data_IF_951311332133
#
_entry.id   IF_951311332133
#
_cell.length_a   1.000
_cell.length_b   1.000
_cell.length_c   1.000
_cell.angle_alpha   90.00
_cell.angle_beta   90.00
_cell.angle_gamma   90.00
#
_symmetry.space_group_name_H-M   'P 1'
#
loop_
_entity.id
_entity.type
_entity.pdbx_description
1 polymer ?
#
# COMPACT_ATOMS: atom_id res chain seq x y z
N UNK A 1 -30.98 -24.52 -1.02
CA UNK A 1 -30.08 -23.40 -0.07
C UNK A 1 -29.13 -23.28 0.40
N UNK A 2 -28.72 -25.06 -0.17
CA UNK A 2 -27.25 -25.29 0.43
C UNK A 2 -26.16 -24.71 -0.82
N UNK A 3 -26.18 -24.24 -1.88
CA UNK A 3 -24.78 -23.91 -2.98
C UNK A 3 -24.07 -22.66 -2.27
N UNK A 4 -24.87 -21.22 -1.77
CA UNK A 4 -24.67 -20.46 -1.29
C UNK A 4 -23.61 -20.68 0.13
N UNK A 5 -24.14 -21.40 0.84
CA UNK A 5 -22.80 -21.56 2.07
C UNK A 5 -21.69 -22.32 1.74
N UNK A 6 -21.69 -23.39 0.92
CA UNK A 6 -19.81 -23.98 0.74
C UNK A 6 -19.79 -22.74 0.24
N UNK A 7 -19.85 -21.89 -0.82
CA UNK A 7 -19.38 -20.76 -1.45
C UNK A 7 -18.63 -19.62 -0.73
N UNK A 8 -19.50 -19.62 0.28
CA UNK A 8 -19.03 -18.35 1.39
C UNK A 8 -17.67 -19.03 1.98
N UNK A 9 -17.89 -20.38 2.92
CA UNK A 9 -16.85 -21.09 3.21
C UNK A 9 -16.00 -21.14 2.32
N UNK A 10 -15.60 -21.49 1.35
CA UNK A 10 -14.57 -21.73 0.07
C UNK A 10 -14.12 -20.42 0.16
N UNK A 11 -14.42 -19.36 -0.12
CA UNK A 11 -14.25 -17.87 -0.48
C UNK A 11 -13.57 -17.56 0.89
N UNK A 12 -13.66 -17.48 2.03
CA UNK A 12 -13.27 -17.42 3.37
C UNK A 12 -12.05 -18.08 3.50
N UNK A 13 -11.76 -19.40 3.53
CA UNK A 13 -11.05 -20.15 3.46
C UNK A 13 -9.56 -20.05 2.62
N UNK A 14 -10.14 -19.60 0.85
CA UNK A 14 -8.96 -19.08 0.36
C UNK A 14 -8.12 -17.72 0.87
N UNK A 15 -8.83 -16.78 1.11
CA UNK A 15 -8.29 -15.58 1.99
C UNK A 15 -7.34 -15.77 2.69
N UNK A 16 -8.19 -16.34 3.71
CA UNK A 16 -7.10 -16.82 5.35
C UNK A 16 -6.07 -17.78 4.84
N UNK A 17 -5.97 -18.75 4.02
CA UNK A 17 -5.13 -19.38 3.82
C UNK A 17 -3.85 -18.36 2.95
N UNK A 18 -4.66 -17.74 2.17
CA UNK A 18 -3.59 -16.82 1.42
C UNK A 18 -2.36 -15.94 1.93
N UNK A 19 -3.23 -15.21 2.88
CA UNK A 19 -2.85 -14.41 3.63
C UNK A 19 -2.11 -14.88 5.19
N UNK A 20 -2.33 -16.03 5.35
CA UNK A 20 -1.67 -16.70 6.52
C UNK A 20 -0.08 -17.35 5.85
N UNK A 21 -0.06 -17.74 5.04
CA UNK A 21 0.48 -18.46 4.26
C UNK A 21 1.56 -17.21 3.10
N UNK A 22 0.90 -16.45 2.91
CA UNK A 22 1.93 -15.24 2.85
C UNK A 22 2.62 -14.66 3.88
N UNK A 23 1.91 -14.05 5.09
CA UNK A 23 2.51 -13.75 6.27
C UNK A 23 3.24 -14.31 7.04
N UNK A 24 3.44 -15.60 6.99
CA UNK A 24 4.39 -16.92 7.79
C UNK A 24 5.63 -16.71 6.76
N UNK A 25 5.67 -16.86 5.43
CA UNK A 25 6.71 -17.05 4.65
C UNK A 25 7.16 -16.04 4.73
N UNK A 26 6.90 -14.79 4.64
CA UNK A 26 7.45 -13.42 4.59
C UNK A 26 8.06 -12.91 6.08
N UNK A 27 7.74 -13.60 7.33
CA UNK A 27 7.82 -12.66 8.57
C UNK A 27 9.58 -14.40 8.72
N UNK A 28 9.07 -15.86 8.40
CA UNK A 28 10.01 -16.57 8.60
C UNK A 28 11.22 -16.51 7.70
N UNK A 29 11.00 -15.97 6.70
CA UNK A 29 12.24 -16.24 5.73
C UNK A 29 12.59 -14.49 6.08
N UNK A 30 11.72 -13.52 6.43
CA UNK A 30 12.60 -12.26 6.66
C UNK A 30 13.79 -12.46 8.11
N UNK A 31 13.03 -13.17 9.24
CA UNK A 31 14.13 -13.51 10.06
C UNK A 31 14.94 -14.37 9.87
N UNK A 32 15.72 -15.42 9.03
CA UNK A 32 16.13 -16.08 8.70
C UNK A 32 17.28 -15.29 7.95
N UNK A 33 16.51 -13.99 6.96
CA UNK A 33 17.73 -13.56 5.53
C UNK A 33 18.27 -11.98 6.84
N UNK A 34 17.72 -11.76 7.51
CA UNK A 34 18.27 -11.08 8.85
C UNK A 34 19.85 -11.52 9.34
N UNK A 35 19.75 -12.65 9.84
CA UNK A 35 21.21 -13.27 10.50
C UNK A 35 22.09 -13.70 9.27
N UNK A 36 21.39 -13.74 7.53
CA UNK A 36 22.34 -13.55 6.59
C UNK A 36 22.64 -12.57 5.89
N UNK A 37 21.90 -10.91 6.41
CA UNK A 37 22.21 -9.85 6.52
C UNK A 37 23.49 -9.42 7.31
N UNK A 38 23.17 -9.80 8.47
CA UNK A 38 24.49 -9.24 9.70
C UNK A 38 25.69 -10.28 8.84
N UNK A 39 26.07 -11.44 8.28
CA UNK A 39 26.79 -11.81 7.79
C UNK A 39 27.68 -11.52 6.66
N UNK A 40 26.82 -10.42 6.08
CA UNK A 40 27.29 -9.53 4.30
C UNK A 40 27.46 -8.20 4.90
N UNK A 41 27.76 -7.84 6.48
CA UNK A 41 27.53 -6.50 7.09
C UNK A 41 29.12 -6.02 6.08
N UNK A 42 28.95 -4.81 5.36
CA UNK A 42 29.79 -4.35 4.80
C UNK A 42 30.29 -4.73 3.13
N UNK A 43 29.39 -5.48 2.22
CA UNK A 43 29.06 -5.26 1.35
C UNK A 43 28.21 -4.93 0.45
N UNK A 44 28.68 -4.19 -0.20
CA UNK A 44 27.67 -3.16 -1.31
C UNK A 44 26.69 -3.78 -1.91
N UNK A 45 26.70 -5.52 -2.27
CA UNK A 45 25.85 -6.07 -2.73
C UNK A 45 24.87 -6.10 -2.40
N UNK A 46 24.39 -6.20 -0.66
CA UNK A 46 23.72 -6.68 -0.02
C UNK A 46 22.08 -6.15 -0.17
N UNK A 47 22.17 -4.52 -0.74
CA UNK A 47 20.91 -4.12 -1.11
C UNK A 47 20.11 -4.60 -2.63
N UNK A 48 21.19 -5.07 -3.77
CA UNK A 48 20.43 -6.01 -4.73
C UNK A 48 20.20 -7.22 -4.51
N UNK A 49 20.70 -7.97 -3.22
CA UNK A 49 20.68 -9.36 -2.72
C UNK A 49 19.50 -9.71 -2.20
N UNK A 50 19.42 -8.34 -1.46
CA UNK A 50 17.75 -8.67 -0.71
C UNK A 50 16.64 -7.96 -1.90
N UNK A 51 16.56 -7.44 -2.66
CA UNK A 51 15.44 -7.07 -3.82
C UNK A 51 15.20 -8.41 -4.18
N UNK A 52 16.69 -9.09 -5.02
CA UNK A 52 16.15 -10.42 -5.54
C UNK A 52 15.35 -11.61 -4.69
N UNK A 53 15.82 -11.74 -3.42
CA UNK A 53 15.00 -12.28 -2.67
C UNK A 53 13.91 -12.00 -2.00
N UNK A 54 13.35 -10.55 -2.68
CA UNK A 54 12.27 -10.21 -2.17
C UNK A 54 10.93 -10.55 -3.62
N UNK A 55 12.18 -10.50 -4.80
CA UNK A 55 11.28 -11.69 -5.18
C UNK A 55 10.73 -12.53 -5.82
N UNK A 56 12.16 -13.21 -5.36
CA UNK A 56 11.94 -14.60 -5.47
C UNK A 56 10.86 -15.41 -4.02
N UNK A 57 11.01 -14.53 -2.97
CA UNK A 57 9.85 -15.08 -1.90
C UNK A 57 8.62 -14.41 -2.53
N UNK A 58 8.45 -13.70 -3.19
CA UNK A 58 7.28 -13.35 -3.83
C UNK A 58 6.24 -14.55 -4.55
N UNK A 59 7.46 -15.06 -5.19
CA UNK A 59 7.45 -15.99 -6.02
C UNK A 59 7.07 -17.58 -5.85
N UNK A 60 7.70 -17.73 -4.59
CA UNK A 60 7.80 -18.98 -3.85
C UNK A 60 6.40 -18.96 -3.21
N UNK A 61 6.21 -17.96 -2.27
CA UNK A 61 4.85 -17.80 -1.88
C UNK A 61 3.36 -17.87 -3.02
N UNK A 62 3.20 -17.12 -3.69
CA UNK A 62 2.56 -17.66 -4.88
C UNK A 62 2.13 -19.07 -5.23
N UNK A 63 3.45 -19.73 -5.46
CA UNK A 63 3.43 -21.15 -5.91
C UNK A 63 2.73 -21.90 -4.56
N UNK A 64 2.94 -21.45 -3.38
CA UNK A 64 2.09 -22.72 -2.67
C UNK A 64 0.60 -21.54 -1.78
N UNK A 65 0.22 -21.20 -3.02
CA UNK A 65 -1.14 -20.60 -2.66
C UNK A 65 -1.22 -19.16 -1.74
N UNK A 66 -0.18 -18.60 -1.44
CA UNK A 66 0.08 -17.15 -0.85
C UNK A 66 -0.14 -15.96 -1.19
N UNK A 67 -0.54 -15.06 -0.79
CA UNK A 67 -0.52 -14.09 -1.35
C UNK A 67 1.00 -13.56 -1.68
N UNK A 68 1.48 -13.40 -2.38
CA UNK A 68 3.11 -12.58 -2.47
C UNK A 68 3.53 -11.64 -2.48
N UNK A 69 2.92 -10.51 -2.53
CA UNK A 69 2.71 -9.01 -2.04
C UNK A 69 2.57 -9.03 -0.13
N UNK A 70 1.86 -9.85 0.34
CA UNK A 70 1.57 -10.05 1.73
C UNK A 70 2.44 -9.88 2.29
N UNK A 71 3.85 -11.20 1.46
CA UNK A 71 4.77 -11.92 2.13
C UNK A 71 5.97 -10.88 1.85
N UNK A 72 6.10 -10.16 0.48
CA UNK A 72 7.07 -9.44 0.66
C UNK A 72 6.55 -8.09 1.73
N UNK A 73 5.62 -7.92 1.86
CA UNK A 73 5.44 -6.61 2.97
C UNK A 73 6.00 -6.69 4.54
N UNK A 74 5.56 -8.71 4.32
CA UNK A 74 6.14 -8.98 6.06
C UNK A 74 7.48 -8.43 6.21
N UNK A 75 8.10 -9.78 5.12
CA UNK A 75 9.32 -9.56 4.84
C UNK A 75 9.83 -8.15 5.31
N UNK A 76 9.73 -7.03 4.67
CA UNK A 76 10.22 -5.37 4.50
C UNK A 76 10.04 -5.21 5.67
N UNK A 77 8.94 -5.27 6.72
CA UNK A 77 8.41 -4.88 7.94
C UNK A 77 9.65 -5.70 8.89
N UNK A 78 10.08 -6.98 8.43
CA UNK A 78 11.24 -7.85 9.67
C UNK A 78 12.44 -7.03 9.50
N UNK A 79 12.59 -6.28 7.83
CA UNK A 79 14.03 -6.03 7.35
C UNK A 79 13.96 -4.52 8.09
N UNK A 80 13.02 -3.68 8.11
CA UNK A 80 13.03 -2.46 8.53
C UNK A 80 13.04 -2.42 9.99
N UNK A 81 12.96 -3.09 10.38
CA UNK A 81 12.62 -3.19 11.90
C UNK A 81 13.90 -3.75 12.49
N UNK A 82 14.90 -4.06 12.08
CA UNK A 82 15.67 -5.27 12.37
C UNK A 82 16.00 -4.83 14.02
N UNK A 83 16.45 -3.61 14.21
CA UNK A 83 16.52 -3.29 15.64
C UNK A 83 15.69 -3.92 17.06
N UNK A 84 14.18 -3.56 16.76
CA UNK A 84 13.56 -4.12 17.09
C UNK A 84 13.36 -5.67 17.40
N UNK A 85 13.58 -6.21 16.35
CA UNK A 85 13.29 -7.88 15.91
C UNK A 85 14.26 -8.48 16.70
N UNK A 86 15.59 -7.92 16.41
CA UNK A 86 16.86 -8.40 16.66
C UNK A 86 17.01 -8.37 18.84
N UNK A 87 15.95 -7.32 19.53
CA UNK A 87 15.90 -7.07 20.53
C UNK A 87 14.59 -7.79 20.69
N UNK A 88 13.45 -8.39 20.31
CA UNK A 88 12.51 -9.23 20.89
C UNK A 88 13.24 -10.80 20.59
N UNK A 89 14.43 -11.26 19.52
CA UNK A 89 15.24 -12.28 19.39
C UNK A 89 15.93 -12.50 20.69
N UNK A 90 16.71 -11.68 21.21
CA UNK A 90 17.60 -11.74 22.24
C UNK A 90 19.12 -11.77 21.66
N UNK A 91 19.19 -11.35 20.58
CA UNK A 91 20.34 -11.19 19.61
C UNK A 91 21.59 -10.49 20.65
N UNK A 92 22.28 -10.66 21.01
CA UNK A 92 23.42 -10.03 21.71
C UNK A 92 24.26 -9.08 20.71
N UNK A 93 23.98 -8.70 19.68
CA UNK A 93 24.57 -7.55 18.33
C UNK A 93 23.12 -7.09 18.04
N UNK A 94 23.39 -5.63 18.16
CA UNK A 94 22.25 -4.80 17.42
C UNK A 94 22.42 -4.95 15.92
N UNK A 95 21.62 -5.48 15.45
CA UNK A 95 20.96 -6.19 14.24
C UNK A 95 20.76 -4.26 13.52
N UNK A 96 21.28 -3.65 12.27
CA UNK A 96 20.92 -2.46 12.03
C UNK A 96 20.95 -2.46 10.27
N UNK A 97 20.10 -2.20 10.05
CA UNK A 97 19.49 -1.64 8.57
C UNK A 97 20.07 -0.70 8.31
N UNK A 98 21.15 -1.24 7.22
CA UNK A 98 22.01 0.53 6.89
C UNK A 98 21.14 1.09 6.33
N UNK A 99 21.98 2.82 6.25
CA UNK A 99 21.08 3.94 5.79
C UNK A 99 21.20 3.83 4.30
N UNK A 100 22.40 3.24 3.28
CA UNK A 100 22.62 2.73 1.94
C UNK A 100 21.66 1.97 1.32
N UNK A 101 21.29 1.11 1.73
CA UNK A 101 20.08 -0.15 1.18
C UNK A 101 19.34 0.74 1.33
N UNK A 102 18.30 1.38 2.25
CA UNK A 102 17.01 2.13 2.60
C UNK A 102 16.95 3.11 1.65
N UNK A 103 18.17 3.79 1.50
CA UNK A 103 18.25 5.05 -0.06
C UNK A 103 17.96 4.27 -1.23
N UNK A 104 18.48 3.59 -1.71
CA UNK A 104 18.84 2.06 -2.63
C UNK A 104 17.77 1.74 -2.39
N UNK A 105 16.76 1.23 -2.03
CA UNK A 105 15.41 0.57 -2.17
C UNK A 105 14.28 1.81 -2.31
N UNK A 106 14.73 3.02 -1.70
CA UNK A 106 14.28 4.03 -1.85
C UNK A 106 14.02 4.29 -3.42
N UNK A 107 15.65 5.07 -3.77
CA UNK A 107 15.19 5.02 -5.45
C UNK A 107 14.45 4.34 -6.33
N UNK A 108 14.84 2.96 -6.20
CA UNK A 108 14.16 1.75 -6.80
C UNK A 108 12.55 1.84 -6.62
N UNK A 109 11.77 2.13 -5.35
CA UNK A 109 10.47 2.43 -5.43
C UNK A 109 10.24 3.21 -6.31
N UNK A 110 10.52 4.61 -6.14
CA UNK A 110 10.87 5.65 -7.17
C UNK A 110 10.78 5.89 -8.22
N UNK A 111 11.64 5.16 -9.24
CA UNK A 111 11.92 4.75 -10.40
C UNK A 111 10.86 3.90 -10.85
N UNK A 112 10.37 2.50 -9.68
CA UNK A 112 9.19 1.57 -9.80
C UNK A 112 7.70 2.73 -10.42
N UNK A 113 7.80 3.32 -9.36
CA UNK A 113 6.59 4.84 -8.83
C UNK A 113 6.52 5.37 -10.20
N UNK A 114 7.15 6.42 -10.95
CA UNK A 114 7.33 6.92 -11.63
C UNK A 114 6.89 6.43 -13.22
N UNK A 115 7.52 4.93 -13.56
CA UNK A 115 7.67 4.13 -14.56
C UNK A 115 6.01 4.10 -14.49
N UNK A 116 5.23 3.37 -13.71
CA UNK A 116 4.17 2.84 -13.64
C UNK A 116 3.28 4.16 -13.67
N UNK A 117 3.24 5.56 -13.26
CA UNK A 117 2.27 6.80 -13.64
C UNK A 117 2.42 6.67 -15.30
N UNK A 118 3.76 6.84 -15.85
CA UNK A 118 4.01 6.91 -16.97
C UNK A 118 3.40 6.78 -17.80
N UNK A 119 3.32 5.26 -17.30
CA UNK A 119 2.49 3.95 -18.07
C UNK A 119 1.54 3.93 -18.20
N UNK A 120 1.02 4.23 -17.28
CA UNK A 120 -0.32 4.42 -17.18
C UNK A 120 -1.41 5.65 -17.39
N UNK A 121 -0.41 6.95 -17.63
CA UNK A 121 -0.61 7.83 -18.40
C UNK A 121 -0.73 7.84 -20.15
N UNK A 122 0.38 6.32 -20.59
CA UNK A 122 0.34 6.53 -21.77
C UNK A 122 -0.96 5.29 -22.01
N UNK A 123 -1.14 4.55 -21.76
CA UNK A 123 -2.31 4.09 -21.80
C UNK A 123 -3.52 4.30 -21.50
N UNK A 124 -4.11 5.43 -21.18
CA UNK A 124 -4.91 5.82 -20.61
C UNK A 124 -5.41 6.54 -21.70
N UNK A 125 -7.02 5.87 -22.07
CA UNK A 125 -8.06 6.60 -23.48
C UNK A 125 -8.85 7.88 -22.79
N UNK A 126 -8.79 8.97 -23.14
CA UNK A 126 -9.99 9.87 -22.72
C UNK A 126 -11.18 9.79 -23.62
N UNK A 127 -11.95 8.22 -23.82
CA UNK A 127 -12.59 8.70 -25.16
C UNK A 127 -13.84 9.22 -25.11
N UNK A 128 -14.63 9.33 -23.66
CA UNK A 128 -15.41 9.63 -23.24
C UNK A 128 -15.82 10.64 -22.03
N UNK A 129 -16.12 11.39 -21.85
CA UNK A 129 -16.40 12.46 -21.04
C UNK A 129 -16.92 11.90 -19.90
N UNK A 130 -18.14 10.97 -20.17
CA UNK A 130 -19.61 10.32 -19.30
C UNK A 130 -18.47 8.89 -18.29
N UNK A 131 -17.31 9.19 -18.76
CA UNK A 131 -16.61 7.57 -18.09
C UNK A 131 -15.60 8.78 -17.29
N UNK A 132 -14.95 9.94 -17.42
CA UNK A 132 -14.48 10.88 -16.58
C UNK A 132 -15.40 11.88 -15.67
N UNK A 133 -17.02 11.71 -15.72
CA UNK A 133 -17.52 12.21 -14.60
C UNK A 133 -17.88 10.90 -13.89
N UNK A 134 -17.99 9.78 -14.60
CA UNK A 134 -17.90 8.36 -13.72
C UNK A 134 -17.02 8.40 -12.19
N UNK A 135 -15.81 8.58 -13.23
CA UNK A 135 -14.87 8.62 -12.00
C UNK A 135 -14.54 9.13 -11.21
N UNK A 136 -15.22 10.66 -11.48
CA UNK A 136 -14.93 11.95 -10.39
C UNK A 136 -16.26 11.55 -9.47
N UNK A 137 -17.45 11.01 -9.67
CA UNK A 137 -18.81 10.79 -8.84
C UNK A 137 -18.32 9.32 -7.84
N UNK A 138 -17.58 8.39 -8.28
CA UNK A 138 -16.94 7.51 -7.99
C UNK A 138 -15.99 8.24 -6.20
N UNK A 139 -15.08 9.25 -7.15
CA UNK A 139 -14.10 9.41 -6.23
C UNK A 139 -14.84 10.48 -4.52
N UNK A 140 -16.29 10.91 -5.07
CA UNK A 140 -16.73 11.60 -4.17
C UNK A 140 -17.61 10.51 -3.71
N UNK A 141 -17.77 9.91 -3.69
CA UNK A 141 -18.37 8.70 -3.19
C UNK A 141 -17.67 7.60 -2.47
N UNK A 142 -16.12 7.88 -2.51
CA UNK A 142 -15.16 6.92 -1.95
C UNK A 142 -15.20 8.35 -0.86
N UNK A 143 -14.86 9.35 -0.84
CA UNK A 143 -14.46 10.29 -0.03
C UNK A 143 -15.46 10.11 1.22
N UNK A 144 -17.06 10.26 0.77
CA UNK A 144 -18.02 9.79 1.54
C UNK A 144 -18.11 9.07 2.50
N UNK A 145 -17.65 7.74 2.16
CA UNK A 145 -17.11 6.35 2.46
C UNK A 145 -15.95 6.72 3.43
N UNK A 146 -15.28 7.81 3.29
CA UNK A 146 -14.26 7.70 4.43
C UNK A 146 -14.75 8.54 5.33
N UNK A 147 -15.66 9.67 5.40
CA UNK A 147 -16.33 10.45 6.61
C UNK A 147 -17.14 10.04 7.18
N UNK A 148 -17.71 8.74 6.89
CA UNK A 148 -18.45 7.56 7.52
C UNK A 148 -17.60 7.07 8.42
N UNK A 149 -16.92 6.17 8.05
CA UNK A 149 -15.52 5.62 8.60
C UNK A 149 -14.60 5.75 9.38
N UNK A 150 -14.00 7.37 9.66
CA UNK A 150 -13.74 8.30 10.47
C UNK A 150 -14.61 9.03 11.18
N UNK A 151 -15.89 9.00 11.10
CA UNK A 151 -17.00 9.30 12.24
C UNK A 151 -17.12 8.34 13.49
N UNK A 152 -17.54 7.18 12.45
CA UNK A 152 -17.85 6.11 13.65
C UNK A 152 -16.48 5.15 14.11
N UNK A 153 -14.87 5.65 13.49
CA UNK A 153 -14.01 5.22 14.54
C UNK A 153 -13.36 6.47 15.63
N UNK A 154 -14.16 7.33 15.50
CA UNK A 154 -13.39 8.25 16.37
C UNK A 154 -14.44 8.78 17.44
N UNK A 155 -15.83 7.72 17.43
CA UNK A 155 -16.42 8.08 18.83
C UNK A 155 -16.23 7.58 20.43
N UNK A 156 -15.28 6.95 19.94
CA UNK A 156 -14.37 6.75 21.64
C UNK A 156 -12.97 7.49 21.80
N UNK A 157 -12.52 7.98 21.11
CA UNK A 157 -10.86 8.41 21.03
C UNK A 157 -11.03 9.72 20.88
N UNK A 158 -10.65 10.88 22.12
CA UNK A 158 -10.18 12.43 22.16
C UNK A 158 -9.13 13.09 20.96
N UNK A 159 -8.30 11.94 21.01
CA UNK A 159 -7.24 12.46 20.18
C UNK A 159 -7.27 12.34 18.48
N UNK A 160 -8.19 11.28 17.98
CA UNK A 160 -8.83 10.67 17.03
C UNK A 160 -9.68 12.38 16.56
N UNK A 161 -10.46 12.40 17.28
CA UNK A 161 -11.45 14.00 17.20
C UNK A 161 -10.66 15.30 16.68
N UNK A 162 -9.97 15.13 17.64
CA UNK A 162 -8.92 16.30 17.16
C UNK A 162 -8.26 16.61 15.70
N UNK A 163 -8.21 15.34 15.29
CA UNK A 163 -7.02 15.03 13.95
C UNK A 163 -7.75 14.65 12.82
N UNK A 164 -9.39 14.54 12.95
CA UNK A 164 -10.55 13.96 11.96
C UNK A 164 -10.24 14.83 11.11
N UNK A 165 -10.16 16.07 11.03
CA UNK A 165 -10.33 16.48 9.51
C UNK A 165 -8.96 16.02 8.62
N UNK A 166 -7.80 15.74 9.58
CA UNK A 166 -6.73 15.23 9.03
C UNK A 166 -6.87 13.93 7.99
N UNK A 167 -7.51 13.51 8.75
CA UNK A 167 -7.90 11.71 8.76
C UNK A 167 -8.64 11.55 7.38
N UNK A 168 -9.76 12.59 7.37
CA UNK A 168 -10.76 12.03 6.16
C UNK A 168 -9.94 13.02 5.03
N UNK A 169 -9.45 14.07 5.00
CA UNK A 169 -8.67 14.19 3.89
C UNK A 169 -7.07 13.67 3.10
N UNK A 170 -6.80 12.41 4.16
CA UNK A 170 -5.51 11.84 4.23
C UNK A 170 -6.09 10.27 3.11
N UNK A 171 -6.52 10.58 1.70
CA UNK A 171 -7.74 9.44 1.30
C UNK A 171 -6.57 9.46 -0.14
N UNK A 172 -5.58 9.73 -0.47
CA UNK A 172 -5.08 9.99 -1.93
C UNK A 172 -4.94 8.21 -2.01
N UNK A 173 -6.37 7.96 -3.02
CA UNK A 173 -5.37 6.36 -3.92
C UNK A 173 -4.17 6.30 -4.45
N UNK A 174 -3.43 5.32 -4.61
CA UNK A 174 -1.94 4.96 -4.91
C UNK A 174 -1.84 3.98 -5.97
N UNK A 175 -0.97 3.76 -6.09
CA UNK A 175 -0.69 2.47 -7.12
C UNK A 175 -1.26 1.37 -7.08
N UNK A 176 -1.03 0.89 -6.25
CA UNK A 176 -2.31 -0.31 -5.68
C UNK A 176 -3.35 -0.63 -6.89
N UNK A 177 -4.04 0.61 -6.48
CA UNK A 177 -5.44 0.48 -7.67
C UNK A 177 -5.21 0.73 -9.28
N UNK A 178 -4.17 1.03 -9.14
CA UNK A 178 -3.81 1.24 -10.90
C UNK A 178 -3.33 -0.14 -11.15
N UNK A 179 -2.92 -0.54 -10.27
CA UNK A 179 -1.91 -1.81 -11.12
C UNK A 179 -3.75 -2.75 -10.83
N UNK A 180 -3.83 -2.80 -9.91
CA UNK A 180 -5.40 -3.95 -10.10
C UNK A 180 -6.54 -3.48 -10.92
N UNK A 181 -6.46 -2.49 -11.77
CA UNK A 181 -7.17 -2.15 -12.55
C UNK A 181 -6.56 -2.65 -14.09
N UNK A 182 -5.54 -2.83 -14.09
CA UNK A 182 -5.50 -3.85 -15.16
C UNK A 182 -5.26 -5.01 -15.03
N UNK A 183 -6.01 -6.03 -14.10
CA UNK A 183 -6.19 -7.47 -14.14
C UNK A 183 -7.40 -7.59 -14.66
N UNK A 184 -8.54 -6.69 -14.71
CA UNK A 184 -9.09 -6.95 -15.73
C UNK A 184 -8.69 -7.08 -17.17
N UNK A 185 -8.16 -6.58 -17.95
CA UNK A 185 -7.24 -6.32 -19.24
C UNK A 185 -6.75 -7.57 -19.18
N UNK A 186 -5.56 -8.09 -18.58
CA UNK A 186 -4.67 -9.10 -18.44
C UNK A 186 -5.69 -10.89 -19.09
N UNK A 187 -6.87 -10.64 -17.97
CA UNK A 187 -8.07 -11.68 -17.98
C UNK A 187 -8.91 -12.06 -19.19
N UNK A 188 -8.56 -11.12 -20.33
CA UNK A 188 -9.41 -10.61 -21.73
C UNK A 188 -10.04 -10.11 -21.52
N UNK A 189 -11.12 -10.30 -20.72
CA UNK A 189 -12.31 -9.00 -20.39
C UNK A 189 -12.84 -8.18 -21.52
N UNK A 190 -14.23 -8.57 -21.78
CA UNK A 190 -14.85 -7.27 -22.98
C UNK A 190 -14.82 -5.93 -22.07
N UNK A 191 -14.79 -5.16 -22.90
CA UNK A 191 -14.63 -3.71 -22.17
C UNK A 191 -13.47 -3.34 -20.95
N UNK A 192 -12.39 -4.26 -20.62
CA UNK A 192 -11.75 -3.73 -20.06
C UNK A 192 -10.78 -2.33 -19.67
N UNK A 193 -11.09 -1.73 -20.60
CA UNK A 193 -10.09 -0.50 -20.74
C UNK A 193 -10.88 0.31 -20.17
N UNK A 194 -12.51 0.28 -19.96
CA UNK A 194 -13.42 1.43 -18.96
C UNK A 194 -12.65 1.56 -17.29
N UNK A 195 -11.86 -0.18 -16.87
CA UNK A 195 -11.66 -0.02 -15.51
C UNK A 195 -10.51 0.81 -15.43
N UNK A 196 -9.88 0.69 -16.40
CA UNK A 196 -8.71 1.76 -16.53
C UNK A 196 -8.43 3.14 -16.15
N UNK A 197 -9.61 3.57 -17.43
CA UNK A 197 -9.75 5.08 -17.63
C UNK A 197 -10.42 5.36 -15.95
N UNK A 198 -11.45 4.65 -15.66
CA UNK A 198 -12.13 5.24 -14.41
C UNK A 198 -11.07 5.41 -12.93
N UNK A 199 -10.44 3.93 -12.62
CA UNK A 199 -9.31 4.14 -11.76
C UNK A 199 -8.52 5.54 -11.94
N UNK A 200 -7.46 5.67 -13.67
CA UNK A 200 -7.20 6.87 -12.90
C UNK A 200 -7.79 7.87 -13.16
N UNK A 201 -8.87 8.07 -13.71
CA UNK A 201 -9.47 9.20 -12.93
C UNK A 201 -9.73 9.48 -11.69
N UNK A 202 -10.12 8.36 -10.88
CA UNK A 202 -10.22 8.45 -9.46
C UNK A 202 -8.88 8.85 -8.81
N UNK A 203 -7.78 8.18 -9.53
CA UNK A 203 -6.50 8.31 -8.28
C UNK A 203 -5.66 9.49 -8.70
N UNK A 204 -6.29 10.57 -9.97
CA UNK A 204 -5.89 11.95 -10.02
C UNK A 204 -7.06 12.93 -9.58
N UNK A 205 -8.06 12.83 -9.49
CA UNK A 205 -9.29 13.62 -8.48
C UNK A 205 -9.15 13.08 -6.87
N UNK A 206 -8.81 12.13 -6.37
CA UNK A 206 -8.43 12.22 -5.25
C UNK A 206 -7.00 12.28 -4.88
N UNK A 207 -5.84 12.62 -5.66
CA UNK A 207 -4.92 13.20 -5.34
C UNK A 207 -4.89 14.42 -5.17
N UNK A 208 -5.38 15.28 -5.97
CA UNK A 208 -5.70 16.56 -6.58
C UNK A 208 -6.86 16.98 -4.88
N UNK A 209 -7.92 16.47 -4.42
CA UNK A 209 -9.38 16.55 -3.32
C UNK A 209 -7.90 16.65 -2.05
N UNK A 210 -6.99 15.54 -2.09
CA UNK A 210 -6.37 15.16 -0.92
C UNK A 210 -5.62 16.50 -0.92
N UNK A 211 -4.76 17.04 -1.92
CA UNK A 211 -3.54 18.19 -2.01
C UNK A 211 -4.32 19.12 -1.31
N UNK A 212 -5.34 19.95 -2.05
CA UNK A 212 -5.83 20.74 -1.94
C UNK A 212 -6.45 20.91 -0.39
N UNK A 213 -7.29 19.98 -0.08
CA UNK A 213 -7.29 19.85 1.27
C UNK A 213 -6.64 19.44 2.53
N UNK A 214 -5.21 19.64 1.97
CA UNK A 214 -3.77 19.74 3.44
C UNK A 214 -3.72 21.34 2.99
N UNK A 215 -3.75 21.27 2.00
CA UNK A 215 -3.40 22.84 1.74
C UNK A 215 -4.60 24.27 2.92
N UNK A 216 -5.73 23.37 2.73
CA UNK A 216 -6.68 24.61 3.41
C UNK A 216 -6.77 23.94 5.15
N UNK A 217 -6.48 22.69 5.36
CA UNK A 217 -6.01 22.30 6.60
C UNK A 217 -4.59 22.87 7.52
N UNK A 218 -3.46 22.90 6.22
CA UNK A 218 -2.43 23.74 7.26
C UNK A 218 -2.66 25.37 7.20
N UNK A 219 -3.35 25.97 6.46
CA UNK A 219 -3.54 27.45 6.38
C UNK A 219 -4.52 27.71 7.99
N UNK A 220 -5.49 26.80 8.01
CA UNK A 220 -6.33 26.62 9.10
C UNK A 220 -5.83 26.75 10.52
N UNK A 221 -5.07 25.71 10.82
CA UNK A 221 -4.17 25.77 11.88
C UNK A 221 -2.68 26.47 12.25
N UNK A 222 -2.34 27.14 11.09
CA UNK A 222 -1.53 28.65 11.05
C UNK A 222 -2.43 29.80 11.50
N UNK A 223 -3.31 29.82 11.25
CA UNK A 223 -4.45 30.87 11.35
C UNK A 223 -4.93 30.54 13.18
N UNK A 224 -5.44 29.82 13.59
CA UNK A 224 -5.69 29.47 14.88
C UNK A 224 -4.45 29.19 16.28
N UNK A 225 -3.22 29.11 15.71
CA UNK A 225 -1.99 29.31 16.61
C UNK A 225 -1.67 31.10 16.55
N UNK A 226 -1.98 31.22 15.56
CA UNK A 226 -1.62 33.05 15.85
C UNK A 226 -2.91 33.93 16.63
N UNK A 227 -3.94 32.97 16.55
CA UNK A 227 -5.06 34.03 17.25
C UNK A 227 -5.01 33.27 18.98
N UNK A 228 -4.61 32.25 19.63
CA UNK A 228 -4.06 31.51 20.83
C UNK A 228 -2.92 32.53 21.58
N UNK A 229 -2.49 33.24 20.99
CA UNK A 229 -0.85 33.87 21.39
C UNK A 229 -1.01 35.39 21.72
N UNK A 230 -2.79 35.89 21.55
CA UNK A 230 -2.76 37.15 21.64
C UNK A 230 -4.13 37.04 22.80
#
# INVERSE_FOLDING_TARGET
MQPAMNTFYSISHVIASAFSIGSMSGLLIGIVWLKILKALEGESYKSILTLAIVLLLYSFTESLGGNGAISSLMFGLVIGNAKTISHILRSKEEMKTEKEMKEFHSEISFLVRTFFFVYLGVIVAFNSLYIVLMGVLLSVLILIGRIFAVCLSSINDNEIIKNRSLMIIMLPRGLAAAVLSQLPLYNGLSNANIYLDIVLTVIVATVIMCTIGVFIFSRSKAKNEKRGKS
#
